data_IF_448291424635
#
_entry.id   IF_448291424635
#
_cell.length_a   1.000
_cell.length_b   1.000
_cell.length_c   1.000
_cell.angle_alpha   90.00
_cell.angle_beta   90.00
_cell.angle_gamma   90.00
#
_symmetry.space_group_name_H-M   'P 1'
#
loop_
_entity.id
_entity.type
_entity.pdbx_description
1 polymer ?
#
# COMPACT_ATOMS: atom_id res chain seq x y z
N UNK A 1 1.00 19.82 11.35
CA UNK A 1 2.58 20.41 11.15
C UNK A 1 3.26 19.17 11.20
N UNK A 2 3.95 18.92 10.05
CA UNK A 2 5.49 18.28 9.93
C UNK A 2 6.77 18.80 9.33
N UNK A 3 7.25 18.27 10.23
CA UNK A 3 8.99 18.98 9.81
C UNK A 3 9.98 17.88 9.81
N UNK A 4 10.54 18.46 8.55
CA UNK A 4 11.29 17.14 8.15
C UNK A 4 13.40 17.75 8.60
N UNK A 5 13.69 17.05 9.17
CA UNK A 5 14.59 17.15 10.10
C UNK A 5 16.00 17.02 9.46
N UNK A 6 16.02 16.46 8.01
CA UNK A 6 16.93 16.39 7.21
C UNK A 6 17.60 17.74 6.93
N UNK A 7 16.04 18.64 6.65
CA UNK A 7 16.97 20.28 5.96
C UNK A 7 17.00 21.06 7.11
N UNK A 8 17.93 21.92 7.32
CA UNK A 8 18.15 22.75 7.94
C UNK A 8 17.19 23.89 8.69
N UNK A 9 16.38 24.14 7.53
CA UNK A 9 15.31 25.04 7.85
C UNK A 9 14.39 24.58 8.60
N UNK A 10 13.71 22.98 8.47
CA UNK A 10 12.65 22.68 9.09
C UNK A 10 13.33 22.48 10.85
N UNK A 11 14.52 22.10 10.78
CA UNK A 11 15.32 22.26 12.17
C UNK A 11 15.10 23.05 12.56
N UNK A 12 15.66 24.19 12.12
CA UNK A 12 15.59 25.50 13.04
C UNK A 12 14.17 26.01 13.19
N UNK A 13 13.21 25.59 12.09
CA UNK A 13 11.90 26.02 12.49
C UNK A 13 10.88 25.43 13.96
N UNK A 14 11.42 23.95 13.59
CA UNK A 14 11.38 23.19 15.09
C UNK A 14 11.70 23.33 16.19
N UNK A 15 12.82 23.76 16.08
CA UNK A 15 13.75 24.27 17.39
C UNK A 15 12.32 25.41 18.11
N UNK A 16 12.44 26.35 17.41
CA UNK A 16 11.18 27.66 17.38
C UNK A 16 10.14 27.30 17.93
N UNK A 17 9.68 26.44 17.18
CA UNK A 17 8.52 25.93 17.26
C UNK A 17 8.36 25.33 18.78
N UNK A 18 8.99 24.42 19.17
CA UNK A 18 9.69 23.60 20.26
C UNK A 18 9.50 24.08 21.91
N UNK A 19 10.55 24.93 21.66
CA UNK A 19 11.10 26.32 22.72
C UNK A 19 9.71 27.45 23.03
N UNK A 20 8.90 27.82 21.52
CA UNK A 20 8.13 28.46 22.21
C UNK A 20 6.81 27.80 22.44
N UNK A 21 6.45 26.16 22.63
CA UNK A 21 5.74 25.41 23.30
C UNK A 21 6.60 25.33 24.93
N UNK A 22 7.91 24.85 25.22
CA UNK A 22 8.16 25.16 26.33
C UNK A 22 7.74 26.29 27.50
N UNK A 23 8.33 27.31 26.16
CA UNK A 23 7.70 28.95 27.26
C UNK A 23 6.55 28.67 27.69
N UNK A 24 5.25 28.35 26.79
CA UNK A 24 3.72 28.71 27.66
C UNK A 24 3.75 27.06 28.08
N UNK A 25 4.50 25.98 28.50
CA UNK A 25 4.14 24.91 29.49
C UNK A 25 2.84 24.34 28.51
N UNK A 26 2.40 24.12 27.37
CA UNK A 26 1.49 23.48 26.38
C UNK A 26 1.97 21.90 26.99
N UNK A 27 0.78 21.33 26.99
CA UNK A 27 1.00 19.52 26.70
C UNK A 27 0.87 19.64 24.81
N UNK A 28 1.97 18.79 25.21
CA UNK A 28 2.17 18.10 23.25
C UNK A 28 2.29 17.27 22.94
N UNK A 29 1.90 16.92 22.03
CA UNK A 29 2.14 15.37 21.22
C UNK A 29 3.05 15.65 20.00
N UNK A 30 4.25 14.30 20.24
CA UNK A 30 5.28 14.36 19.30
C UNK A 30 5.90 13.13 18.78
N UNK A 31 5.68 12.76 17.47
CA UNK A 31 5.84 11.61 17.26
C UNK A 31 6.48 11.55 15.84
N UNK A 32 7.20 10.62 15.71
CA UNK A 32 8.52 10.74 14.14
C UNK A 32 6.93 9.60 13.39
N UNK A 33 7.11 10.51 12.25
CA UNK A 33 6.91 10.18 11.05
C UNK A 33 7.66 9.61 9.95
N UNK A 34 7.51 8.09 10.31
CA UNK A 34 8.33 7.07 9.22
C UNK A 34 7.98 7.91 7.77
N UNK A 35 8.55 8.24 6.85
CA UNK A 35 8.68 8.64 5.65
C UNK A 35 7.98 7.60 5.01
N UNK A 36 6.92 7.92 4.24
CA UNK A 36 6.27 6.00 3.18
C UNK A 36 7.35 5.94 2.16
N UNK A 37 8.53 5.48 1.79
CA UNK A 37 8.86 4.73 1.16
C UNK A 37 7.89 3.98 0.68
N UNK A 38 7.28 4.49 -1.08
CA UNK A 38 6.73 3.76 -1.85
C UNK A 38 8.14 2.87 -2.16
N UNK A 39 8.05 1.88 -1.96
CA UNK A 39 8.93 1.07 -2.89
C UNK A 39 8.71 0.51 -4.09
N UNK A 40 9.14 0.68 -4.72
CA UNK A 40 9.41 0.39 -6.61
C UNK A 40 8.65 -1.23 -6.35
N UNK A 41 8.45 -1.83 -5.50
CA UNK A 41 7.54 -3.28 -5.69
C UNK A 41 6.14 -2.69 -5.42
N UNK A 42 6.02 -1.87 -4.45
CA UNK A 42 4.64 -1.29 -4.13
C UNK A 42 3.69 -0.47 -4.83
N UNK A 43 5.07 0.37 -5.72
CA UNK A 43 4.14 1.27 -6.82
C UNK A 43 3.97 0.38 -7.89
N UNK A 44 4.42 -0.77 -8.09
CA UNK A 44 4.21 -1.84 -9.51
C UNK A 44 3.14 -2.38 -8.39
N UNK A 45 2.73 -2.84 -7.63
CA UNK A 45 1.78 -3.69 -6.85
C UNK A 45 0.64 -2.84 -7.09
N UNK A 46 0.52 -1.79 -7.10
CA UNK A 46 -0.16 -0.69 -7.01
C UNK A 46 -0.83 -0.31 -8.89
N UNK A 47 -0.04 -0.51 -9.58
CA UNK A 47 0.16 -0.76 -11.16
C UNK A 47 -0.81 -1.72 -11.48
N UNK A 48 -0.38 -3.19 -10.91
CA UNK A 48 -0.84 -3.99 -11.95
C UNK A 48 -2.23 -3.77 -11.05
N UNK A 49 -2.64 -3.87 -10.35
CA UNK A 49 -3.89 -3.59 -9.21
C UNK A 49 -5.02 -2.95 -9.88
N UNK A 50 -4.65 -1.57 -10.18
CA UNK A 50 -5.42 -0.72 -10.75
C UNK A 50 -5.44 -1.03 -12.42
N UNK A 51 -4.35 -1.49 -13.17
CA UNK A 51 -5.24 -2.11 -14.48
C UNK A 51 -5.81 -2.89 -14.75
N UNK A 52 -5.70 -4.23 -13.57
CA UNK A 52 -6.83 -5.09 -13.36
C UNK A 52 -8.49 -4.66 -12.91
N UNK A 53 -8.39 -3.58 -12.48
CA UNK A 53 -9.68 -2.72 -11.48
C UNK A 53 -10.01 -1.83 -12.97
N UNK A 54 -9.29 -1.65 -13.90
CA UNK A 54 -10.05 -0.74 -14.95
C UNK A 54 -10.68 -1.50 -15.60
N UNK A 55 -10.15 -2.49 -15.98
CA UNK A 55 -10.24 -3.70 -17.07
C UNK A 55 -11.64 -4.46 -16.51
N UNK A 56 -11.32 -4.63 -15.30
CA UNK A 56 -12.69 -5.22 -14.72
C UNK A 56 -13.95 -4.86 -14.28
N UNK A 57 -13.86 -3.17 -13.91
CA UNK A 57 -14.96 -2.28 -13.73
C UNK A 57 -15.11 -2.31 -11.96
N UNK A 58 -14.40 -3.09 -11.45
CA UNK A 58 -13.70 -3.47 -9.78
C UNK A 58 -12.92 -1.84 -9.13
N UNK A 59 -13.71 -2.00 -7.70
CA UNK A 59 -13.08 -0.80 -7.02
C UNK A 59 -11.55 -1.21 -6.88
N UNK A 60 -10.58 -0.27 -6.76
CA UNK A 60 -9.41 -1.03 -6.68
C UNK A 60 -9.12 -1.91 -4.99
N UNK A 61 -9.65 -1.19 -4.12
CA UNK A 61 -10.22 -2.28 -2.63
C UNK A 61 -10.57 -3.42 -2.87
N UNK A 62 -11.56 -4.09 -3.40
CA UNK A 62 -11.76 -5.15 -3.98
C UNK A 62 -10.93 -5.88 -4.23
N UNK A 63 -10.16 -5.45 -5.55
CA UNK A 63 -9.57 -6.29 -6.85
C UNK A 63 -8.07 -6.70 -4.95
N UNK A 64 -7.30 -6.08 -4.94
CA UNK A 64 -6.74 -6.13 -3.73
C UNK A 64 -7.07 -6.96 -2.52
N UNK A 65 -8.40 -6.66 -1.99
CA UNK A 65 -8.33 -7.79 -0.72
C UNK A 65 -9.23 -8.87 -1.05
N UNK A 66 -9.77 -8.96 -2.19
CA UNK A 66 -11.19 -10.34 -2.89
C UNK A 66 -9.68 -11.06 -3.61
N UNK A 67 -9.07 -10.61 -4.58
CA UNK A 67 -8.73 -11.34 -5.98
C UNK A 67 -6.77 -11.17 -5.18
N UNK A 68 -6.15 -10.59 -4.99
CA UNK A 68 -4.79 -10.86 -4.60
C UNK A 68 -4.47 -11.27 -3.71
N UNK A 69 -5.30 -10.46 -1.94
CA UNK A 69 -4.94 -11.09 -0.70
C UNK A 69 -5.98 -12.23 -0.77
N UNK A 70 -6.94 -12.53 -0.43
CA UNK A 70 -7.89 -13.85 -0.41
C UNK A 70 -7.89 -15.14 -1.53
N UNK A 71 -7.80 -14.49 -2.94
CA UNK A 71 -7.89 -15.33 -3.93
C UNK A 71 -6.83 -16.33 -4.40
N UNK A 72 -5.89 -15.35 -4.48
CA UNK A 72 -4.49 -15.73 -5.45
C UNK A 72 -3.32 -16.10 -3.77
N UNK A 73 -3.44 -15.32 -2.80
CA UNK A 73 -2.55 -15.23 -2.00
C UNK A 73 -3.06 -15.97 -0.30
N UNK A 74 -3.69 -17.00 -0.50
CA UNK A 74 -4.61 -17.01 1.09
C UNK A 74 -3.38 -17.04 2.07
N UNK A 75 -2.67 -18.08 1.79
CA UNK A 75 -1.54 -18.16 2.67
C UNK A 75 -0.60 -16.88 3.43
N UNK A 76 -0.31 -16.13 2.74
CA UNK A 76 0.38 -15.22 2.89
C UNK A 76 -0.43 -14.23 3.69
N UNK A 77 -1.13 -13.75 3.60
CA UNK A 77 -2.85 -13.09 4.11
C UNK A 77 -3.68 -13.21 4.66
N UNK A 78 -4.45 -14.48 4.84
CA UNK A 78 -4.80 -14.85 5.38
C UNK A 78 -4.92 -15.37 6.76
N UNK A 79 -5.03 -14.78 7.86
CA UNK A 79 -5.08 -15.30 9.50
C UNK A 79 -6.37 -14.88 10.00
N UNK A 80 -6.61 -16.53 10.74
CA UNK A 80 -7.63 -16.84 11.77
C UNK A 80 -7.08 -16.57 13.26
N UNK A 81 -7.78 -15.76 14.01
CA UNK A 81 -7.69 -15.47 15.28
C UNK A 81 -9.03 -15.44 15.92
N UNK A 82 -8.60 -15.53 17.26
CA UNK A 82 -9.78 -16.08 18.04
C UNK A 82 -10.45 -14.96 19.04
N UNK A 83 -11.87 -14.29 18.66
CA UNK A 83 -11.85 -13.26 19.36
C UNK A 83 -12.91 -13.78 20.29
N UNK A 84 -12.51 -13.05 21.99
CA UNK A 84 -12.95 -13.08 23.19
C UNK A 84 -14.21 -12.61 23.69
N UNK A 85 -13.81 -11.66 23.09
CA UNK A 85 -15.37 -10.82 23.35
C UNK A 85 -16.47 -11.29 22.19
N UNK A 86 -16.54 -11.69 21.69
CA UNK A 86 -17.11 -12.90 20.44
C UNK A 86 -17.19 -14.46 20.74
N UNK A 87 -16.40 -14.73 20.95
CA UNK A 87 -16.30 -15.63 21.31
C UNK A 87 -16.20 -16.96 20.48
N UNK A 88 -15.88 -16.37 19.35
CA UNK A 88 -15.33 -17.12 17.55
C UNK A 88 -14.31 -16.76 17.08
N UNK A 89 -13.93 -17.67 15.93
CA UNK A 89 -12.88 -17.22 15.39
C UNK A 89 -12.92 -16.27 14.37
N UNK A 90 -11.97 -15.17 13.56
CA UNK A 90 -12.06 -14.37 13.00
C UNK A 90 -11.43 -14.36 12.00
N UNK A 91 -11.28 -13.93 10.75
CA UNK A 91 -10.20 -13.55 9.64
C UNK A 91 -10.06 -12.48 9.40
N UNK A 92 -8.52 -12.37 9.37
CA UNK A 92 -7.97 -11.00 8.97
C UNK A 92 -6.67 -11.05 8.11
N UNK A 93 -6.83 -10.01 7.21
CA UNK A 93 -6.27 -9.87 6.03
C UNK A 93 -5.21 -8.66 6.46
N UNK A 94 -3.69 -9.55 6.15
CA UNK A 94 -2.14 -8.93 6.57
C UNK A 94 -2.48 -7.45 5.67
N UNK A 95 -1.62 -6.38 6.13
CA UNK A 95 -1.03 -5.86 5.03
C UNK A 95 -0.13 -6.00 4.58
N UNK A 96 0.10 -5.85 3.12
CA UNK A 96 0.62 -5.74 2.25
C UNK A 96 2.65 -5.12 2.67
N UNK A 97 2.20 -4.37 3.59
CA UNK A 97 3.32 -3.75 4.36
C UNK A 97 3.61 -4.89 5.15
N UNK A 98 3.44 -5.72 5.54
CA UNK A 98 3.65 -6.91 6.35
C UNK A 98 4.83 -7.79 5.63
N UNK A 99 4.36 -7.94 3.93
CA UNK A 99 5.51 -9.04 3.56
C UNK A 99 6.71 -8.19 3.22
N UNK A 100 7.58 -9.15 3.34
CA UNK A 100 9.35 -9.27 2.92
C UNK A 100 9.17 -9.36 1.25
N UNK A 101 10.51 -9.07 0.90
CA UNK A 101 10.67 -8.96 -0.73
C UNK A 101 10.20 -10.31 -1.51
N UNK A 102 10.70 -11.34 -0.31
CA UNK A 102 10.42 -12.77 -1.72
C UNK A 102 8.84 -13.24 -1.41
N UNK A 103 8.32 -12.68 -0.42
CA UNK A 103 6.81 -13.28 -0.30
C UNK A 103 6.68 -12.25 -1.34
N UNK A 104 6.40 -10.74 -1.22
CA UNK A 104 5.67 -10.15 -2.35
C UNK A 104 6.12 -10.48 -3.70
N UNK A 105 7.39 -10.94 -4.22
CA UNK A 105 7.53 -11.41 -5.37
C UNK A 105 6.65 -12.68 -5.55
N UNK A 106 6.23 -13.34 -5.00
CA UNK A 106 5.41 -14.65 -5.05
C UNK A 106 4.18 -14.39 -5.07
N UNK A 107 3.51 -12.99 -4.55
CA UNK A 107 2.34 -12.96 -4.45
C UNK A 107 1.96 -12.07 -5.58
N UNK A 108 2.86 -11.36 -5.98
CA UNK A 108 2.83 -10.44 -7.49
C UNK A 108 2.74 -11.59 -8.49
N UNK A 109 3.50 -12.66 -8.57
CA UNK A 109 3.57 -13.61 -9.51
C UNK A 109 2.56 -14.55 -9.64
N UNK A 110 1.77 -14.80 -8.53
CA UNK A 110 0.27 -15.97 -8.30
C UNK A 110 -0.47 -14.73 -9.18
N UNK A 111 -0.50 -13.78 -8.57
CA UNK A 111 -1.85 -12.77 -9.21
C UNK A 111 -1.63 -12.17 -10.95
N UNK A 112 -0.43 -12.44 -11.33
CA UNK A 112 0.08 -12.24 -12.85
C UNK A 112 -0.54 -13.50 -13.49
N UNK A 113 0.05 -14.68 -12.90
CA UNK A 113 -0.44 -15.45 -13.49
C UNK A 113 -1.50 -16.22 -13.68
N UNK A 114 -2.42 -15.58 -12.39
CA UNK A 114 -4.01 -15.63 -12.23
C UNK A 114 -4.95 -15.16 -13.35
N UNK A 115 -4.53 -13.66 -13.11
CA UNK A 115 -5.26 -12.59 -13.88
C UNK A 115 -4.69 -13.32 -15.59
N UNK A 116 -4.21 -13.76 -15.76
CA UNK A 116 -3.47 -13.83 -17.78
C UNK A 116 -4.58 -15.32 -18.04
N UNK A 117 -4.18 -16.27 -17.22
CA UNK A 117 -4.72 -17.71 -17.73
C UNK A 117 -6.49 -17.53 -17.42
N UNK A 118 -6.93 -17.30 -16.14
CA UNK A 118 -8.18 -17.17 -15.91
C UNK A 118 -9.10 -15.86 -16.39
N UNK A 119 -8.59 -14.46 -16.29
CA UNK A 119 -9.58 -13.55 -16.53
C UNK A 119 -9.08 -13.19 -17.55
N UNK A 120 -7.83 -13.40 -18.61
CA UNK A 120 -7.37 -12.91 -19.62
C UNK A 120 -7.02 -11.36 -19.60
N UNK A 121 -6.27 -11.18 -18.63
CA UNK A 121 -5.84 -9.92 -18.35
C UNK A 121 -4.22 -10.12 -18.41
N UNK A 122 -4.10 -9.41 -19.43
CA UNK A 122 -2.17 -9.19 -19.61
C UNK A 122 -1.94 -8.14 -18.77
N UNK A 123 -1.12 -8.29 -17.76
CA UNK A 123 -0.46 -6.66 -16.61
C UNK A 123 1.09 -6.74 -16.81
N UNK A 124 1.32 -6.19 -17.06
CA UNK A 124 3.07 -5.46 -17.46
C UNK A 124 4.07 -6.01 -16.64
N UNK A 125 4.99 -6.31 -17.11
CA UNK A 125 6.24 -7.15 -16.29
C UNK A 125 6.98 -5.69 -15.55
N UNK A 126 7.85 -5.90 -14.65
CA UNK A 126 8.66 -4.57 -14.01
C UNK A 126 9.27 -3.73 -14.45
N UNK A 127 9.67 -4.11 -15.78
CA UNK A 127 10.60 -3.67 -16.44
C UNK A 127 9.93 -2.92 -17.84
N UNK A 128 8.55 -2.87 -17.98
CA UNK A 128 7.77 -2.85 -18.88
C UNK A 128 7.40 -1.26 -18.60
N UNK A 129 8.63 -0.23 -18.29
CA UNK A 129 8.30 1.25 -17.95
C UNK A 129 7.43 1.72 -18.49
N UNK A 130 7.08 2.21 -20.08
CA UNK A 130 6.36 2.32 -21.03
C UNK A 130 4.98 2.32 -20.46
N UNK A 131 4.73 0.99 -21.21
CA UNK A 131 3.48 0.60 -20.32
C UNK A 131 2.70 0.98 -18.81
N UNK A 132 3.42 0.68 -17.89
CA UNK A 132 3.12 1.20 -15.99
C UNK A 132 3.01 2.65 -16.48
N UNK A 133 4.08 3.19 -17.53
CA UNK A 133 3.71 4.98 -17.12
C UNK A 133 2.00 5.34 -17.94
N UNK A 134 1.92 4.60 -18.86
CA UNK A 134 0.46 4.76 -19.28
C UNK A 134 -0.52 4.22 -18.46
N UNK A 135 -0.42 3.32 -17.79
CA UNK A 135 -1.58 2.92 -16.85
C UNK A 135 -1.48 3.59 -15.87
N UNK A 136 -0.45 4.37 -14.97
CA UNK A 136 -0.45 5.49 -13.90
C UNK A 136 -0.90 6.74 -14.48
N UNK A 137 -1.03 7.14 -15.94
CA UNK A 137 -1.94 7.97 -16.41
C UNK A 137 -3.44 8.15 -16.21
N UNK A 138 -3.43 6.85 -16.81
CA UNK A 138 -4.95 6.23 -16.52
C UNK A 138 -5.42 6.54 -15.43
N UNK A 139 -4.89 5.47 -14.86
CA UNK A 139 -5.20 5.82 -12.79
C UNK A 139 -5.96 6.84 -12.79
N UNK A 140 -5.00 8.11 -12.55
CA UNK A 140 -5.17 9.33 -12.45
C UNK A 140 -6.46 9.72 -13.45
N UNK A 141 -6.49 9.88 -14.70
CA UNK A 141 -7.51 10.36 -15.24
C UNK A 141 -9.13 9.76 -14.59
N UNK A 142 -9.03 8.27 -14.44
CA UNK A 142 -9.89 7.69 -14.10
C UNK A 142 -10.32 7.81 -12.23
N UNK A 143 -9.43 8.61 -11.98
CA UNK A 143 -9.37 8.75 -10.24
C UNK A 143 -9.65 7.63 -8.94
N UNK A 144 -8.17 6.90 -10.04
CA UNK A 144 -8.44 5.31 -8.46
C UNK A 144 -7.31 5.39 -7.82
N UNK A 145 -7.85 5.20 -6.61
CA UNK A 145 -6.84 5.84 -5.64
C UNK A 145 -6.79 4.33 -4.63
N UNK A 146 -5.65 4.47 -3.52
CA UNK A 146 -5.88 3.59 -2.83
C UNK A 146 -6.26 4.43 -1.74
#
# INVERSE_FOLDING_TARGET
>A
MVYDLNTDIDRERFKRRANALMTHRAVVECSERKPRRTSPQNRYLHVILGEFAMQTGCTLSYVKTEYFKRFCNPELFVRVEFDELMHKEIERLRSSRDLDTGEMTTAIERFRNWAAAEAGIDLPAPYEAEWIGFIEREMQHQQIWL
#
